data_IF_049688996139
#
_entry.id   IF_049688996139
#
_cell.length_a   1.000
_cell.length_b   1.000
_cell.length_c   1.000
_cell.angle_alpha   90.00
_cell.angle_beta   90.00
_cell.angle_gamma   90.00
#
_symmetry.space_group_name_H-M   'P 1'
#
loop_
_entity.id
_entity.type
_entity.pdbx_description
1 polymer ?
#
# COMPACT_ATOMS: atom_id res chain seq x y z
N UNK A 1 -30.34 -29.31 18.35
CA UNK A 1 -29.56 -28.50 17.42
C UNK A 1 -30.06 -26.94 17.28
N UNK A 2 -30.90 -26.10 17.46
CA UNK A 2 -30.76 -24.65 17.52
C UNK A 2 -29.72 -23.90 18.67
N UNK A 3 -29.32 -24.49 19.74
CA UNK A 3 -28.45 -23.48 20.12
C UNK A 3 -26.86 -23.70 19.77
N UNK A 4 -26.47 -25.06 19.22
CA UNK A 4 -25.47 -24.94 17.71
C UNK A 4 -25.34 -24.14 16.74
N UNK A 5 -26.45 -24.24 15.92
CA UNK A 5 -26.47 -23.24 14.94
C UNK A 5 -26.32 -21.99 15.63
N UNK A 6 -27.01 -21.46 16.34
CA UNK A 6 -26.55 -19.84 17.07
C UNK A 6 -25.03 -19.94 17.18
N UNK A 7 -24.75 -20.65 17.89
CA UNK A 7 -23.07 -20.57 18.35
C UNK A 7 -22.29 -20.63 16.91
N UNK A 8 -22.11 -21.06 16.10
CA UNK A 8 -21.75 -21.32 15.05
C UNK A 8 -22.35 -19.92 13.98
N UNK A 9 -23.49 -19.50 13.89
CA UNK A 9 -23.11 -17.90 13.50
C UNK A 9 -23.08 -16.89 13.75
N UNK A 10 -23.17 -16.85 15.47
CA UNK A 10 -22.42 -15.98 16.27
C UNK A 10 -20.58 -15.75 16.35
N UNK A 11 -20.18 -16.82 15.57
CA UNK A 11 -18.71 -16.87 15.32
C UNK A 11 -18.25 -16.62 14.21
N UNK A 12 -19.12 -17.20 12.81
CA UNK A 12 -19.31 -16.48 11.52
C UNK A 12 -19.19 -14.91 11.50
N UNK A 13 -19.92 -14.03 11.99
CA UNK A 13 -20.34 -12.73 12.31
C UNK A 13 -18.80 -11.90 12.86
N UNK A 14 -18.71 -12.46 13.76
CA UNK A 14 -16.98 -12.15 14.53
C UNK A 14 -16.31 -12.23 13.43
N UNK A 15 -15.74 -13.19 12.95
CA UNK A 15 -15.11 -13.55 12.30
C UNK A 15 -15.04 -12.36 10.99
N UNK A 16 -16.16 -12.32 9.95
CA UNK A 16 -16.22 -11.56 9.11
C UNK A 16 -16.17 -10.40 9.49
N UNK A 17 -16.27 -9.45 10.79
CA UNK A 17 -16.02 -8.19 10.99
C UNK A 17 -14.49 -7.98 11.52
N UNK A 18 -13.99 -8.73 12.17
CA UNK A 18 -12.33 -9.28 12.48
C UNK A 18 -11.37 -8.93 10.92
N UNK A 19 -11.95 -9.85 10.23
CA UNK A 19 -11.50 -9.62 8.65
C UNK A 19 -11.42 -8.21 8.01
N UNK A 20 -12.54 -7.88 8.05
CA UNK A 20 -12.45 -6.45 7.81
C UNK A 20 -12.04 -5.10 8.53
N UNK A 21 -11.48 -5.41 9.57
CA UNK A 21 -10.36 -4.31 10.27
C UNK A 21 -9.16 -5.34 9.90
N UNK A 22 -8.77 -6.61 9.83
CA UNK A 22 -7.46 -6.66 9.49
C UNK A 22 -7.03 -6.00 8.29
N UNK A 23 -7.75 -5.91 6.93
CA UNK A 23 -7.22 -6.16 5.22
C UNK A 23 -7.32 -4.72 5.47
N UNK A 24 -7.67 -3.51 6.06
CA UNK A 24 -7.74 -1.59 6.47
C UNK A 24 -6.42 -1.29 6.79
N UNK A 25 -5.47 -0.91 6.22
CA UNK A 25 -4.48 0.06 6.21
C UNK A 25 -3.41 -0.72 6.75
N UNK A 26 -2.47 -1.72 6.56
CA UNK A 26 -1.10 -1.53 6.77
C UNK A 26 -0.25 -0.32 5.33
N UNK A 27 -0.66 0.92 5.65
CA UNK A 27 0.18 1.90 5.42
C UNK A 27 1.18 2.10 7.22
N UNK A 28 2.53 1.13 6.61
CA UNK A 28 3.50 0.85 7.73
C UNK A 28 3.01 2.40 8.80
N UNK A 29 3.50 2.76 9.63
CA UNK A 29 3.76 4.01 10.17
C UNK A 29 5.34 4.46 9.88
N UNK A 30 5.15 5.05 9.45
CA UNK A 30 6.93 5.42 8.51
C UNK A 30 7.41 5.33 7.59
N UNK A 31 6.22 4.47 6.43
CA UNK A 31 6.28 4.47 5.54
C UNK A 31 6.46 5.86 4.42
N UNK A 32 8.04 5.94 4.13
CA UNK A 32 8.31 7.83 3.58
C UNK A 32 7.59 7.90 2.16
N UNK A 33 7.18 9.29 1.94
CA UNK A 33 6.44 9.68 0.69
C UNK A 33 7.08 9.33 -0.18
N UNK A 34 6.89 8.90 -1.43
CA UNK A 34 7.24 7.79 -2.99
C UNK A 34 6.98 7.96 -3.84
N UNK A 35 7.77 8.40 -4.70
CA UNK A 35 8.02 9.31 -5.85
C UNK A 35 7.95 7.97 -7.13
N UNK A 36 7.73 8.50 -8.16
CA UNK A 36 8.15 7.82 -9.53
C UNK A 36 8.52 9.04 -10.57
N UNK A 37 9.39 8.74 -11.44
CA UNK A 37 9.90 9.44 -12.51
C UNK A 37 8.56 9.36 -13.55
N UNK A 38 8.52 11.39 -13.71
CA UNK A 38 7.91 11.36 -14.72
C UNK A 38 9.22 12.58 -15.29
N UNK A 39 9.20 12.62 -17.16
CA UNK A 39 9.59 13.17 -17.37
C UNK A 39 11.15 14.26 -16.94
N UNK A 40 12.10 13.33 -16.65
CA UNK A 40 13.51 13.74 -16.23
C UNK A 40 13.02 13.66 -14.37
N UNK A 41 12.25 13.92 -13.79
CA UNK A 41 11.87 14.72 -12.57
C UNK A 41 11.22 13.26 -11.67
N UNK A 42 11.32 13.64 -10.42
CA UNK A 42 10.66 12.87 -9.49
C UNK A 42 8.77 13.36 -8.86
N UNK A 43 7.96 12.98 -9.32
CA UNK A 43 6.88 13.58 -8.53
C UNK A 43 6.25 12.49 -7.55
N UNK A 44 5.74 12.45 -6.44
CA UNK A 44 5.33 12.12 -5.63
C UNK A 44 3.80 11.21 -6.18
N UNK A 45 3.91 10.05 -5.99
CA UNK A 45 3.23 8.85 -6.31
C UNK A 45 1.70 8.68 -5.76
N UNK A 46 1.48 9.20 -4.59
CA UNK A 46 0.05 9.37 -3.74
C UNK A 46 0.09 8.14 -2.74
N UNK A 47 -0.90 7.64 -2.09
CA UNK A 47 -0.79 6.91 -1.30
C UNK A 47 -0.85 5.21 -2.27
N UNK A 48 -0.31 4.44 -1.52
CA UNK A 48 -0.40 3.01 -1.98
C UNK A 48 -1.68 2.24 -1.75
N UNK A 49 -2.23 1.42 -2.86
CA UNK A 49 -3.43 0.70 -2.76
C UNK A 49 -4.34 1.84 -3.01
N UNK A 50 -4.32 3.25 -2.65
CA UNK A 50 -5.54 3.96 -2.61
C UNK A 50 -5.32 5.14 -4.38
N UNK A 51 -4.21 5.63 -4.76
CA UNK A 51 -3.76 6.61 -5.88
C UNK A 51 -3.12 5.30 -7.24
N UNK A 52 -2.44 4.65 -6.35
CA UNK A 52 -1.70 3.57 -7.25
C UNK A 52 -1.29 2.09 -6.45
N UNK A 53 -1.14 1.46 -7.36
CA UNK A 53 -0.32 0.09 -7.55
C UNK A 53 0.95 -0.43 -8.06
N UNK A 54 1.45 -1.27 -7.24
CA UNK A 54 2.44 -2.18 -7.73
C UNK A 54 2.16 -3.34 -8.22
N UNK A 55 2.70 -3.77 -9.63
CA UNK A 55 2.15 -5.15 -10.22
C UNK A 55 3.62 -5.94 -10.12
N UNK A 56 3.74 -7.00 -10.08
CA UNK A 56 4.78 -7.92 -10.32
C UNK A 56 5.66 -7.82 -10.90
N UNK A 57 6.63 -7.18 -10.94
CA UNK A 57 7.96 -6.99 -12.42
C UNK A 57 8.88 -6.86 -11.40
N UNK A 58 10.08 -7.18 -12.53
CA UNK A 58 11.20 -6.76 -12.59
C UNK A 58 11.91 -5.44 -12.28
N UNK A 59 11.07 -4.71 -12.78
CA UNK A 59 11.45 -2.87 -12.90
C UNK A 59 11.30 -2.36 -11.48
N UNK A 60 12.02 -1.57 -10.96
CA UNK A 60 11.12 -0.28 -9.74
C UNK A 60 10.15 0.35 -9.99
N UNK A 61 8.79 0.01 -8.96
CA UNK A 61 7.94 0.76 -8.91
C UNK A 61 7.89 2.45 -8.48
N UNK A 62 8.33 2.34 -7.44
CA UNK A 62 8.58 3.95 -6.64
C UNK A 62 10.08 3.82 -6.30
N UNK A 63 10.45 5.14 -6.10
CA UNK A 63 11.46 5.72 -5.14
C UNK A 63 11.34 6.54 -3.92
N UNK A 64 12.07 6.64 -3.31
CA UNK A 64 12.04 7.29 -1.92
C UNK A 64 13.51 8.25 -1.65
N UNK A 65 13.05 9.12 -0.85
CA UNK A 65 14.21 10.05 -0.94
C UNK A 65 14.63 9.65 0.47
N UNK A 66 15.65 9.03 0.69
CA UNK A 66 16.23 9.22 2.31
C UNK A 66 16.45 10.48 3.35
N UNK A 67 17.27 11.36 2.33
CA UNK A 67 17.29 12.64 3.46
C UNK A 67 17.24 13.34 2.37
N UNK A 68 15.84 14.20 2.15
CA UNK A 68 15.41 15.35 1.94
C UNK A 68 16.40 16.65 1.64
N UNK A 69 17.02 16.66 2.81
CA UNK A 69 17.68 18.14 3.35
C UNK A 69 19.16 18.11 2.63
N UNK A 70 20.22 16.81 3.49
CA UNK A 70 21.56 16.62 2.51
C UNK A 70 21.66 16.08 1.55
N UNK A 71 20.71 15.63 0.82
CA UNK A 71 20.90 14.59 -0.28
C UNK A 71 19.34 14.90 -0.97
N UNK A 72 18.82 15.99 -1.41
CA UNK A 72 17.95 16.77 -2.09
C UNK A 72 17.13 15.91 -3.39
N UNK A 73 18.34 15.22 -4.20
CA UNK A 73 18.35 15.08 -5.86
C UNK A 73 18.89 13.61 -5.51
N UNK A 74 18.75 12.83 -3.95
CA UNK A 74 19.08 11.22 -4.17
C UNK A 74 17.69 10.36 -4.22
N UNK A 75 17.45 9.76 -4.68
CA UNK A 75 16.32 9.04 -4.77
C UNK A 75 16.57 7.34 -4.77
N UNK A 76 16.18 6.85 -3.97
CA UNK A 76 16.42 4.96 -3.87
C UNK A 76 15.34 4.03 -3.98
N UNK A 77 15.32 3.14 -4.62
CA UNK A 77 14.00 2.27 -5.02
C UNK A 77 13.50 1.85 -3.84
N UNK A 78 12.29 1.90 -3.78
CA UNK A 78 11.84 1.52 -2.44
C UNK A 78 11.16 0.00 -2.98
N UNK A 79 9.68 0.63 -3.81
CA UNK A 79 9.17 -0.82 -4.35
C UNK A 79 9.00 -1.19 -5.32
N UNK A 80 9.49 -2.77 -5.41
CA UNK A 80 9.27 -3.70 -6.85
C UNK A 80 8.01 -3.72 -7.36
N UNK A 81 8.13 -3.38 -9.10
CA UNK A 81 7.32 -3.99 -9.92
C UNK A 81 6.75 -2.89 -10.84
N UNK A 82 5.79 -2.98 -11.00
CA UNK A 82 5.33 -2.07 -12.61
C UNK A 82 4.44 -0.86 -11.61
N UNK A 83 4.71 0.47 -11.68
CA UNK A 83 3.90 1.40 -11.35
C UNK A 83 2.40 1.53 -12.28
N UNK A 84 1.00 1.75 -11.57
CA UNK A 84 -0.09 1.43 -12.53
C UNK A 84 -0.88 2.83 -11.42
N UNK A 85 -1.70 3.77 -12.12
CA UNK A 85 -2.11 4.74 -11.19
C UNK A 85 -3.78 3.57 -11.32
N UNK A 86 -4.38 4.19 -9.91
CA UNK A 86 -5.81 3.46 -9.65
C UNK A 86 -6.71 5.03 -9.81
N UNK A 87 -7.19 4.76 -11.18
CA UNK A 87 -8.20 5.54 -11.91
C UNK A 87 -9.60 5.16 -10.84
N UNK A 88 -10.09 6.22 -10.04
CA UNK A 88 -11.68 6.67 -9.90
C UNK A 88 -12.13 6.93 -10.62
#
# INVERSE_FOLDING_TARGET
MKRIKIILNSIAITAAIAGAFATRFCMVPGDPTQYIPVNDAYKPAGNFGFDYNCYDSQNVCTYYQPDSVASPKEYLPYRKGQYAPIIK
#
